data_IF_965458439808
#
_entry.id   IF_965458439808
#
_cell.length_a   1.000
_cell.length_b   1.000
_cell.length_c   1.000
_cell.angle_alpha   90.00
_cell.angle_beta   90.00
_cell.angle_gamma   90.00
#
_symmetry.space_group_name_H-M   'P 1'
#
loop_
_entity.id
_entity.type
_entity.pdbx_description
1 polymer ?
#
# COMPACT_ATOMS: atom_id res chain seq x y z
N UNK A 1 26.26 28.85 -23.68
CA UNK A 1 24.64 28.36 -22.92
C UNK A 1 24.71 27.21 -22.91
N UNK A 2 24.50 26.53 -21.59
CA UNK A 2 24.24 25.13 -21.31
C UNK A 2 22.72 25.34 -20.59
N UNK A 3 22.21 24.70 -21.38
CA UNK A 3 20.77 24.47 -20.95
C UNK A 3 20.97 23.50 -20.04
N UNK A 4 21.07 23.71 -18.60
CA UNK A 4 20.84 22.36 -17.65
C UNK A 4 19.33 22.03 -17.57
N UNK A 5 19.35 20.93 -18.07
CA UNK A 5 17.83 20.24 -17.47
C UNK A 5 17.65 20.61 -15.66
N UNK A 6 16.87 21.27 -15.47
CA UNK A 6 16.43 21.38 -13.80
C UNK A 6 16.27 20.36 -13.12
N UNK A 7 17.74 19.38 -12.34
CA UNK A 7 17.48 18.73 -11.50
C UNK A 7 16.40 17.99 -11.06
N UNK A 8 15.29 18.81 -10.83
CA UNK A 8 14.03 18.69 -10.07
C UNK A 8 13.66 18.27 -11.07
N UNK A 9 13.64 18.00 -12.72
CA UNK A 9 12.56 17.12 -13.37
C UNK A 9 13.20 16.06 -13.87
N UNK A 10 14.33 15.91 -13.95
CA UNK A 10 15.24 14.64 -13.44
C UNK A 10 14.79 13.47 -12.75
N UNK A 11 14.69 14.07 -12.07
CA UNK A 11 14.26 13.50 -10.37
C UNK A 11 12.98 13.17 -10.14
N UNK A 12 11.57 14.28 -11.11
CA UNK A 12 10.32 13.17 -11.08
C UNK A 12 10.27 12.58 -12.39
N UNK A 13 11.02 12.59 -13.27
CA UNK A 13 11.13 11.05 -14.09
C UNK A 13 11.72 10.24 -13.63
N UNK A 14 12.81 10.03 -12.64
CA UNK A 14 12.87 8.59 -11.48
C UNK A 14 11.71 8.23 -10.89
N UNK A 15 11.15 9.55 -10.14
CA UNK A 15 10.21 8.91 -9.41
C UNK A 15 8.96 8.53 -10.20
N UNK A 16 8.57 8.89 -11.08
CA UNK A 16 7.30 8.24 -12.12
C UNK A 16 7.56 6.86 -12.81
N UNK A 17 9.52 6.48 -12.89
CA UNK A 17 9.38 5.17 -13.19
C UNK A 17 9.42 4.40 -12.17
N UNK A 18 10.37 4.89 -10.92
CA UNK A 18 10.41 4.10 -9.64
C UNK A 18 8.45 3.56 -9.51
N UNK A 19 7.07 4.39 -9.74
CA UNK A 19 5.78 4.19 -9.16
C UNK A 19 5.30 3.36 -10.36
N UNK A 20 6.06 3.85 -11.96
CA UNK A 20 5.35 2.37 -12.62
C UNK A 20 6.42 0.96 -12.14
N UNK A 21 7.64 1.11 -11.82
CA UNK A 21 7.94 -0.43 -11.15
C UNK A 21 7.10 -1.00 -9.82
N UNK A 22 6.46 -0.05 -8.99
CA UNK A 22 5.95 -0.07 -8.26
C UNK A 22 4.81 -0.96 -8.13
N UNK A 23 3.84 -0.78 -9.45
CA UNK A 23 2.62 -0.68 -9.68
C UNK A 23 3.11 -2.19 -10.53
N UNK A 24 3.89 -2.64 -11.10
CA UNK A 24 4.50 -3.64 -11.89
C UNK A 24 4.06 -4.52 -10.75
N UNK A 25 5.24 -4.61 -9.71
CA UNK A 25 5.47 -5.63 -8.81
C UNK A 25 3.88 -5.61 -8.07
N UNK A 26 2.80 -4.77 -7.60
CA UNK A 26 1.67 -4.88 -7.20
C UNK A 26 0.68 -5.80 -8.18
N UNK A 27 0.90 -5.80 -9.32
CA UNK A 27 -0.12 -6.50 -10.24
C UNK A 27 0.53 -7.95 -10.24
N UNK A 28 2.02 -8.35 -9.86
CA UNK A 28 2.50 -9.47 -10.46
C UNK A 28 2.90 -10.41 -8.97
N UNK A 29 2.35 -9.36 -8.01
CA UNK A 29 2.51 -9.88 -6.73
C UNK A 29 3.81 -9.99 -5.92
N UNK A 30 4.76 -9.34 -6.19
CA UNK A 30 6.21 -9.47 -5.90
C UNK A 30 6.63 -8.83 -5.23
N UNK A 31 6.73 -9.45 -3.60
CA UNK A 31 6.79 -8.72 -2.58
C UNK A 31 8.11 -8.04 -2.61
N UNK A 32 9.24 -8.42 -3.35
CA UNK A 32 10.96 -8.08 -3.06
C UNK A 32 10.67 -6.82 -4.53
N UNK A 33 10.29 -7.37 -5.10
CA UNK A 33 10.27 -6.02 -6.26
C UNK A 33 9.15 -5.02 -5.46
N UNK A 34 8.08 -5.30 -4.37
CA UNK A 34 7.85 -4.14 -4.18
C UNK A 34 8.55 -3.28 -2.81
N UNK A 35 8.92 -3.77 -2.36
CA UNK A 35 10.04 -3.48 -1.09
C UNK A 35 11.08 -2.27 -1.77
N UNK A 36 11.70 -3.17 -2.82
CA UNK A 36 12.63 -2.27 -3.52
C UNK A 36 12.00 -0.71 -4.06
N UNK A 37 11.16 -0.77 -4.97
CA UNK A 37 10.37 0.11 -5.52
C UNK A 37 9.63 1.14 -4.29
N UNK A 38 8.85 0.60 -3.43
CA UNK A 38 8.61 1.53 -2.37
C UNK A 38 10.11 2.13 -1.70
N UNK A 39 11.46 1.63 -1.60
CA UNK A 39 12.28 2.30 -1.06
C UNK A 39 13.20 3.20 -1.83
N UNK A 40 12.47 2.96 -2.84
CA UNK A 40 13.37 4.02 -4.26
C UNK A 40 12.24 5.27 -4.16
N UNK A 41 11.02 5.17 -3.83
CA UNK A 41 10.33 5.93 -4.01
C UNK A 41 10.46 6.99 -2.84
N UNK A 42 10.69 6.42 -1.21
CA UNK A 42 10.85 7.14 -0.44
C UNK A 42 12.07 8.06 -0.13
N UNK A 43 13.27 7.62 -0.99
CA UNK A 43 14.91 8.30 -1.05
C UNK A 43 14.06 9.50 -2.15
N UNK A 44 13.37 9.28 -3.51
CA UNK A 44 13.18 10.26 -4.22
C UNK A 44 12.41 11.60 -3.74
N UNK A 45 11.81 10.82 -2.89
CA UNK A 45 10.49 11.93 -2.30
C UNK A 45 11.40 13.13 -1.20
N UNK A 46 12.38 11.91 -0.47
CA UNK A 46 12.67 12.97 0.26
C UNK A 46 13.91 13.96 -0.60
N UNK A 47 14.63 13.83 -1.43
CA UNK A 47 15.74 14.31 -1.96
C UNK A 47 14.64 15.28 -2.88
N UNK A 48 13.66 15.21 -3.21
CA UNK A 48 12.76 16.41 -3.94
C UNK A 48 12.72 17.59 -2.60
N UNK A 49 12.26 17.17 -1.14
CA UNK A 49 11.79 17.65 -0.21
C UNK A 49 12.77 18.60 0.14
N UNK A 50 14.26 17.57 -0.13
CA UNK A 50 15.22 18.57 0.39
C UNK A 50 16.11 19.59 -0.29
N UNK A 51 15.63 19.74 -1.87
CA UNK A 51 16.23 20.35 -2.68
C UNK A 51 15.59 21.88 -2.76
N UNK A 52 14.84 21.73 -1.81
CA UNK A 52 13.63 23.18 -1.43
C UNK A 52 13.13 23.47 -3.06
N UNK A 53 11.66 24.21 -2.53
CA UNK A 53 10.45 24.79 -3.48
C UNK A 53 11.41 25.90 -4.74
N UNK A 54 12.85 26.27 -4.85
CA UNK A 54 12.91 26.65 -5.89
C UNK A 54 13.53 26.28 -6.86
N UNK A 55 13.54 24.67 -7.67
CA UNK A 55 13.65 24.05 -8.50
C UNK A 55 11.89 24.22 -9.49
N UNK A 56 12.29 24.79 -10.27
CA UNK A 56 11.09 24.80 -11.50
C UNK A 56 10.67 23.43 -11.84
N UNK A 57 9.94 22.46 -11.17
CA UNK A 57 8.97 21.21 -11.45
C UNK A 57 8.06 21.54 -12.59
N UNK A 58 8.12 20.50 -13.52
CA UNK A 58 7.23 20.43 -14.75
C UNK A 58 5.74 19.78 -14.09
N UNK A 59 5.24 21.33 -14.13
CA UNK A 59 3.40 20.87 -13.58
C UNK A 59 2.88 19.65 -14.12
N UNK A 60 3.06 19.37 -15.38
CA UNK A 60 2.56 18.30 -16.20
C UNK A 60 3.14 17.16 -15.78
N UNK A 61 4.79 17.20 -15.57
CA UNK A 61 5.44 15.32 -14.74
C UNK A 61 5.29 15.69 -13.24
N UNK A 62 4.49 16.75 -12.58
CA UNK A 62 4.05 16.98 -11.25
C UNK A 62 2.73 16.12 -11.14
N UNK A 63 1.68 16.74 -12.03
CA UNK A 63 -0.04 15.86 -11.82
C UNK A 63 0.66 14.15 -12.80
N UNK A 64 1.54 13.71 -13.29
CA UNK A 64 1.31 12.59 -13.79
C UNK A 64 2.23 11.49 -13.18
N UNK A 65 3.13 11.83 -11.49
CA UNK A 65 3.17 11.46 -10.24
C UNK A 65 2.06 11.51 -9.18
N UNK A 66 1.50 12.49 -9.17
CA UNK A 66 0.26 12.53 -8.36
C UNK A 66 -1.01 11.49 -9.16
N UNK A 67 -1.00 11.41 -10.14
CA UNK A 67 -2.06 10.41 -10.75
C UNK A 67 -1.25 8.97 -10.34
N UNK A 68 -0.24 8.54 -10.55
CA UNK A 68 0.41 7.55 -10.39
C UNK A 68 0.39 6.91 -8.76
N UNK A 69 0.68 7.83 -8.09
CA UNK A 69 0.72 7.87 -6.81
C UNK A 69 -0.56 7.15 -6.30
N UNK A 70 -1.88 8.12 -6.36
CA UNK A 70 -3.14 7.71 -6.28
C UNK A 70 -3.46 6.32 -6.63
N UNK A 71 -3.16 5.93 -8.03
CA UNK A 71 -3.43 4.68 -8.51
C UNK A 71 -2.68 3.35 -7.90
N UNK A 72 -1.31 4.07 -7.61
CA UNK A 72 -0.78 2.74 -6.64
C UNK A 72 -1.57 2.45 -4.97
N UNK A 73 -1.86 3.97 -4.41
CA UNK A 73 -2.41 4.02 -3.66
C UNK A 73 -3.51 2.72 -2.93
N UNK A 74 -4.59 2.87 -4.25
CA UNK A 74 -6.01 1.80 -4.34
C UNK A 74 -5.31 0.63 -4.88
N UNK A 75 -4.43 0.28 -5.24
CA UNK A 75 -3.75 -1.04 -5.79
C UNK A 75 -3.74 -1.59 -4.16
N UNK A 76 -2.98 -0.62 -3.25
CA UNK A 76 -2.46 -1.22 -1.96
C UNK A 76 -3.73 -1.42 -1.32
N UNK A 77 -4.74 -0.73 -1.05
CA UNK A 77 -5.85 -0.66 -0.26
C UNK A 77 -6.51 -2.28 -0.62
N UNK A 78 -6.78 -2.03 -2.08
CA UNK A 78 -7.57 -3.35 -2.44
C UNK A 78 -6.58 -4.63 -2.06
N UNK A 79 -5.60 -4.87 -2.44
CA UNK A 79 -4.45 -5.90 -1.77
C UNK A 79 -4.90 -6.07 -0.03
N UNK A 80 -4.57 -5.12 0.67
CA UNK A 80 -4.86 -5.02 2.13
C UNK A 80 -6.20 -5.58 2.16
N UNK A 81 -7.11 -4.80 1.75
CA UNK A 81 -8.51 -5.98 1.93
C UNK A 81 -8.51 -6.93 1.11
N UNK A 82 -8.10 -7.69 0.29
CA UNK A 82 -7.84 -8.91 0.14
C UNK A 82 -7.60 -9.35 1.24
N UNK A 83 -6.61 -9.41 1.69
CA UNK A 83 -5.37 -10.40 2.25
C UNK A 83 -6.14 -9.62 3.50
N UNK A 84 -7.06 -9.30 4.20
CA UNK A 84 -7.61 -9.00 5.19
C UNK A 84 -8.63 -10.11 5.49
N UNK A 85 -9.50 -10.05 3.99
CA UNK A 85 -10.85 -11.03 3.69
C UNK A 85 -10.40 -12.51 3.78
N UNK A 86 -9.05 -12.60 3.16
CA UNK A 86 -8.30 -14.06 3.42
C UNK A 86 -7.85 -14.42 4.70
N UNK A 87 -7.48 -13.82 6.00
CA UNK A 87 -6.58 -13.31 7.09
C UNK A 87 -8.33 -14.71 7.47
N UNK A 88 -9.28 -13.31 7.36
CA UNK A 88 -11.11 -13.46 8.12
C UNK A 88 -11.56 -14.97 7.60
N UNK A 89 -11.31 -15.57 6.14
CA UNK A 89 -11.49 -16.82 5.91
C UNK A 89 -10.58 -17.96 6.45
N UNK A 90 -9.68 -17.71 6.55
CA UNK A 90 -8.78 -18.78 7.55
C UNK A 90 -8.85 -19.02 8.90
N UNK A 91 -9.35 -18.03 9.26
CA UNK A 91 -9.05 -17.90 11.28
C UNK A 91 -10.52 -17.91 11.40
N UNK A 92 -11.32 -16.91 10.90
CA UNK A 92 -13.10 -17.16 11.40
C UNK A 92 -13.79 -18.40 10.51
N UNK A 93 -13.56 -19.13 9.71
CA UNK A 93 -13.92 -20.49 8.89
C UNK A 93 -14.02 -21.72 9.90
N UNK A 94 -15.68 -21.63 11.02
CA UNK A 94 -15.22 -22.39 12.01
C UNK A 94 -15.32 -23.94 12.27
N UNK A 95 -14.76 -24.62 10.46
CA UNK A 95 -14.45 -25.59 10.24
C UNK A 95 -13.39 -26.26 9.68
N UNK A 96 -12.17 -25.28 10.20
CA UNK A 96 -11.15 -25.46 9.05
C UNK A 96 -10.13 -25.96 10.02
N UNK A 97 -10.46 -26.20 11.26
CA UNK A 97 -9.54 -26.67 12.70
C UNK A 97 -10.07 -28.03 13.02
N UNK A 98 -10.65 -28.63 12.14
CA UNK A 98 -11.06 -30.43 12.42
C UNK A 98 -12.46 -30.29 13.06
N UNK A 99 -13.09 -31.81 13.64
CA UNK A 99 -14.59 -31.71 14.19
C UNK A 99 -14.19 -32.18 15.63
N UNK A 100 -13.65 -31.13 16.37
CA UNK A 100 -13.65 -32.28 18.13
C UNK A 100 -13.59 -31.26 18.89
N UNK A 101 -14.56 -30.47 19.17
CA UNK A 101 -14.67 -30.32 20.78
C UNK A 101 -15.92 -29.69 21.04
N UNK A 102 -16.59 -30.70 21.09
CA UNK A 102 -17.59 -30.45 22.34
C UNK A 102 -17.43 -30.15 23.58
N UNK A 103 -17.78 -28.93 23.62
CA UNK A 103 -17.26 -28.53 25.54
C UNK A 103 -18.17 -27.35 25.66
N UNK A 104 -19.37 -27.64 26.28
CA UNK A 104 -20.54 -27.49 26.64
C UNK A 104 -20.11 -25.73 27.07
N UNK A 105 -20.10 -24.95 26.41
CA UNK A 105 -20.14 -23.48 27.04
C UNK A 105 -21.92 -23.13 28.01
N UNK A 106 -21.64 -23.34 28.96
CA UNK A 106 -23.07 -23.00 29.82
C UNK A 106 -23.35 -21.92 29.38
N UNK A 107 -24.77 -21.93 28.61
CA UNK A 107 -25.35 -20.61 28.59
C UNK A 107 -25.87 -19.99 30.30
N UNK A 108 -25.75 -18.91 30.74
CA UNK A 108 -25.98 -18.37 32.05
C UNK A 108 -27.69 -18.02 31.98
N UNK A 109 -28.16 -18.84 32.23
CA UNK A 109 -29.90 -18.44 32.49
C UNK A 109 -29.95 -17.71 33.57
N UNK A 110 -29.93 -16.55 33.18
CA UNK A 110 -30.20 -15.29 34.08
C UNK A 110 -31.73 -15.71 34.43
N UNK A 111 -31.72 -16.41 35.30
CA UNK A 111 -33.01 -16.79 36.10
C UNK A 111 -33.23 -15.29 37.15
N UNK A 112 -33.62 -13.86 36.72
CA UNK A 112 -34.37 -13.14 37.68
C UNK A 112 -35.20 -13.90 38.26
N UNK A 113 -35.44 -14.27 39.58
CA UNK A 113 -35.94 -14.22 40.40
C UNK A 113 -36.25 -13.23 41.57
N UNK A 114 -37.50 -12.37 40.63
CA UNK A 114 -38.43 -11.28 41.40
C UNK A 114 -39.19 -12.13 42.58
N UNK A 115 -38.76 -12.45 44.07
CA UNK A 115 -40.25 -12.85 44.92
C UNK A 115 -39.41 -12.34 46.15
#
# INVERSE_FOLDING_TARGET
MTAGTPAGTDRLTELSDALERQRAALVARDAEALRASTEAVARLVAALRAAGGGERLDPTLLAAVNARLRTNAELLERSGASNARALTALFDAPDTYGPGAGSGMNRPTRRIDTA
#
